data_IF_767143867099
#
_entry.id   IF_767143867099
#
_cell.length_a   1.000
_cell.length_b   1.000
_cell.length_c   1.000
_cell.angle_alpha   90.00
_cell.angle_beta   90.00
_cell.angle_gamma   90.00
#
_symmetry.space_group_name_H-M   'P 1'
#
loop_
_entity.id
_entity.type
_entity.pdbx_description
1 polymer ?
#
# COMPACT_ATOMS: atom_id res chain seq x y z
N UNK A 1 -10.54 12.92 40.40
CA UNK A 1 -8.59 11.88 40.45
C UNK A 1 -9.67 10.57 40.14
N UNK A 2 -9.54 9.90 39.14
CA UNK A 2 -9.91 8.51 38.63
C UNK A 2 -8.49 7.77 38.94
N UNK A 3 -8.11 6.91 39.75
CA UNK A 3 -6.98 6.46 39.57
C UNK A 3 -6.95 5.23 38.61
N UNK A 4 -6.26 5.64 37.63
CA UNK A 4 -6.02 4.77 36.22
C UNK A 4 -4.75 3.61 36.92
N UNK A 5 -5.05 2.29 36.94
CA UNK A 5 -3.75 1.41 36.95
C UNK A 5 -3.51 0.83 35.76
N UNK A 6 -2.54 1.47 35.12
CA UNK A 6 -1.66 0.76 34.15
C UNK A 6 -1.07 -0.49 34.26
N UNK A 7 -2.05 -1.64 33.66
CA UNK A 7 -1.09 -2.69 33.83
C UNK A 7 -0.23 -2.30 32.75
N UNK A 8 1.23 -2.75 32.90
CA UNK A 8 2.34 -3.30 32.66
C UNK A 8 3.00 -4.65 32.81
N UNK A 9 2.51 -5.05 31.31
CA UNK A 9 2.49 -6.09 30.60
C UNK A 9 3.52 -7.25 30.46
N UNK A 10 5.03 -6.02 29.90
CA UNK A 10 6.31 -6.64 30.10
C UNK A 10 7.12 -5.55 30.50
N UNK A 11 8.25 -5.90 30.94
CA UNK A 11 9.66 -4.97 31.39
C UNK A 11 10.67 -5.81 30.50
N UNK A 12 11.12 -5.47 29.51
CA UNK A 12 12.40 -5.71 28.75
C UNK A 12 13.42 -4.94 29.48
N UNK A 13 14.79 -5.44 30.13
CA UNK A 13 15.67 -4.94 30.64
C UNK A 13 16.66 -5.19 29.65
N UNK A 14 17.29 -4.27 28.18
CA UNK A 14 18.38 -4.09 27.33
C UNK A 14 19.29 -3.44 28.44
N UNK A 15 20.75 -4.24 27.49
CA UNK A 15 21.58 -3.40 28.34
C UNK A 15 22.88 -3.43 26.95
N UNK A 16 23.07 -2.41 26.45
CA UNK A 16 23.75 -1.82 25.47
C UNK A 16 25.22 -1.98 25.45
N UNK A 17 25.91 -2.01 24.66
CA UNK A 17 27.43 -2.95 24.80
C UNK A 17 28.59 -1.81 25.46
N UNK A 18 27.83 -0.46 25.94
CA UNK A 18 28.09 0.21 26.56
C UNK A 18 27.71 0.19 28.12
N UNK A 19 27.56 -1.01 28.13
CA UNK A 19 27.02 -1.43 30.33
C UNK A 19 25.97 -0.25 30.18
N UNK A 20 25.23 0.43 29.56
CA UNK A 20 24.10 0.84 30.60
C UNK A 20 22.54 0.39 29.77
N UNK A 21 21.85 0.17 30.98
CA UNK A 21 20.44 -0.40 30.99
C UNK A 21 19.11 0.50 30.30
N UNK A 22 18.37 0.03 29.44
CA UNK A 22 17.14 0.25 29.15
C UNK A 22 16.21 -0.20 30.01
N UNK A 23 14.52 0.25 30.03
CA UNK A 23 13.85 -0.49 30.19
C UNK A 23 13.02 -0.45 28.95
N UNK A 24 12.38 -1.20 27.85
CA UNK A 24 11.53 -1.06 26.99
C UNK A 24 9.87 -1.36 27.69
N UNK A 25 9.19 -0.65 27.52
CA UNK A 25 7.58 -0.91 28.17
C UNK A 25 6.63 -1.71 26.70
N UNK A 26 5.83 -2.18 27.09
CA UNK A 26 4.97 -2.67 25.85
C UNK A 26 3.05 -2.40 26.53
N UNK A 27 2.59 -1.30 25.28
CA UNK A 27 1.31 -0.64 25.75
C UNK A 27 0.79 -1.56 24.47
N UNK A 28 -0.88 -2.17 24.57
CA UNK A 28 -1.86 -2.55 23.86
C UNK A 28 -2.93 -1.04 23.26
N UNK A 29 -3.21 -1.25 21.86
CA UNK A 29 -2.62 -2.38 21.13
C UNK A 29 -1.53 -1.12 19.78
N UNK A 30 -0.16 -1.94 20.28
CA UNK A 30 0.74 -1.53 19.15
C UNK A 30 1.75 -0.18 19.59
N UNK A 31 1.34 -0.32 20.81
CA UNK A 31 2.61 0.83 20.97
C UNK A 31 3.61 0.51 22.20
N UNK A 32 4.90 -0.23 21.06
CA UNK A 32 6.12 0.41 21.82
C UNK A 32 7.10 1.63 22.44
N UNK A 33 6.75 1.74 23.03
CA UNK A 33 7.25 3.27 23.85
C UNK A 33 8.94 2.99 24.24
N UNK A 34 9.99 3.19 23.76
CA UNK A 34 10.91 3.01 24.36
C UNK A 34 11.82 4.10 24.71
N UNK A 35 11.20 4.14 26.46
CA UNK A 35 11.52 5.68 27.33
C UNK A 35 12.89 5.36 27.69
N UNK A 36 13.44 6.57 27.18
CA UNK A 36 14.96 6.39 28.40
C UNK A 36 15.12 7.24 29.20
N UNK A 37 14.26 6.52 30.26
CA UNK A 37 14.54 6.91 31.45
C UNK A 37 14.52 5.85 32.88
N UNK A 38 15.64 6.81 33.68
CA UNK A 38 16.23 5.57 34.74
C UNK A 38 15.72 5.92 35.62
N UNK A 39 13.91 6.97 35.83
CA UNK A 39 13.47 7.17 37.01
C UNK A 39 11.61 6.46 36.69
N UNK A 40 11.46 5.98 37.92
CA UNK A 40 10.03 5.52 37.84
C UNK A 40 9.37 6.34 37.63
N UNK A 41 9.24 7.69 38.34
CA UNK A 41 8.24 9.01 38.53
C UNK A 41 8.35 9.95 37.59
N UNK A 42 9.13 10.01 36.66
CA UNK A 42 8.99 10.79 35.13
C UNK A 42 8.17 9.85 34.61
N UNK A 43 8.61 8.40 34.56
CA UNK A 43 7.65 7.82 33.89
C UNK A 43 6.22 7.85 33.98
N UNK A 44 5.83 7.57 35.13
CA UNK A 44 4.51 7.72 35.78
C UNK A 44 3.65 9.71 35.49
N UNK A 45 4.56 10.24 35.71
CA UNK A 45 3.74 11.59 35.04
C UNK A 45 3.80 11.62 33.73
N UNK A 46 4.81 11.18 32.83
CA UNK A 46 4.60 10.50 30.96
C UNK A 46 3.31 10.16 30.99
N UNK A 47 3.24 8.91 31.49
CA UNK A 47 2.09 8.34 31.63
C UNK A 47 0.52 8.95 31.91
N UNK A 48 0.64 9.55 32.95
CA UNK A 48 -0.31 10.88 33.80
C UNK A 48 -0.41 11.62 32.06
N UNK A 49 0.41 12.69 31.83
CA UNK A 49 0.14 13.44 31.16
C UNK A 49 -0.29 12.56 29.51
N UNK A 50 -0.09 11.75 29.11
CA UNK A 50 -1.15 10.56 28.05
C UNK A 50 -2.31 10.50 27.87
N UNK A 51 -3.09 11.97 27.76
CA UNK A 51 -4.74 11.05 27.42
C UNK A 51 -5.23 10.69 25.93
N UNK A 52 -4.61 9.64 27.13
CA UNK A 52 -5.59 8.36 26.05
C UNK A 52 -6.82 8.55 26.45
N UNK A 53 -7.62 9.16 25.07
CA UNK A 53 -9.02 9.24 24.57
C UNK A 53 -9.54 7.86 24.14
N UNK A 54 -10.14 7.44 24.35
CA UNK A 54 -11.01 5.76 24.19
C UNK A 54 -11.27 5.74 22.66
N UNK A 55 -10.91 5.38 22.14
CA UNK A 55 -11.34 5.72 20.34
C UNK A 55 -12.87 5.83 20.34
N UNK A 56 -12.86 6.89 19.70
CA UNK A 56 -14.37 7.12 19.35
C UNK A 56 -15.07 5.76 18.56
N UNK A 57 -15.97 4.92 18.69
CA UNK A 57 -17.21 3.84 18.40
C UNK A 57 -17.05 4.23 16.96
N UNK A 58 -16.84 4.06 16.13
CA UNK A 58 -16.95 4.40 14.67
C UNK A 58 -17.96 3.44 14.19
N UNK A 59 -19.04 3.95 14.01
CA UNK A 59 -20.19 2.55 13.61
C UNK A 59 -19.97 2.29 11.59
N UNK A 60 -19.14 1.65 11.34
CA UNK A 60 -18.69 1.39 10.04
C UNK A 60 -19.81 1.23 9.26
N UNK A 61 -21.44 0.35 9.57
CA UNK A 61 -22.62 0.07 8.90
C UNK A 61 -23.10 1.87 8.40
N UNK A 62 -23.02 2.47 9.57
CA UNK A 62 -23.24 4.15 8.88
C UNK A 62 -22.58 4.74 8.13
N UNK A 63 -21.34 4.57 8.24
CA UNK A 63 -20.20 4.83 7.67
C UNK A 63 -20.35 4.80 6.19
N UNK A 64 -20.29 3.37 6.16
CA UNK A 64 -20.38 2.81 4.79
C UNK A 64 -21.99 2.82 3.89
N UNK A 65 -23.16 2.62 4.90
CA UNK A 65 -24.30 3.63 3.85
C UNK A 65 -24.83 4.95 3.38
N UNK A 66 -23.58 5.72 4.22
CA UNK A 66 -23.18 7.53 3.95
C UNK A 66 -22.54 7.56 2.88
N UNK A 67 -21.57 6.56 2.92
CA UNK A 67 -20.53 6.95 1.78
C UNK A 67 -20.81 6.12 0.26
N UNK A 68 -21.97 5.05 0.77
CA UNK A 68 -22.42 4.40 -0.56
C UNK A 68 -23.80 5.33 -1.64
N UNK A 69 -24.55 6.08 -0.26
CA UNK A 69 -25.34 7.11 -1.27
C UNK A 69 -24.26 8.28 -1.66
N UNK A 70 -22.83 8.64 -1.29
CA UNK A 70 -22.51 10.25 -1.54
C UNK A 70 -21.86 9.60 -3.13
N UNK A 71 -20.97 8.25 -2.76
CA UNK A 71 -19.99 7.72 -4.53
C UNK A 71 -21.33 7.38 -5.67
N UNK A 72 -22.27 6.78 -4.75
CA UNK A 72 -23.27 6.55 -6.25
C UNK A 72 -23.85 7.88 -6.58
N UNK A 73 -23.87 9.09 -5.73
CA UNK A 73 -24.35 10.56 -6.52
C UNK A 73 -23.29 11.14 -7.12
N UNK A 74 -22.05 10.78 -6.43
CA UNK A 74 -20.93 11.57 -7.47
C UNK A 74 -20.71 10.74 -8.93
N UNK A 75 -20.64 9.59 -8.87
CA UNK A 75 -20.78 8.69 -9.66
C UNK A 75 -21.67 8.93 -10.77
N UNK A 76 -22.69 9.62 -10.60
CA UNK A 76 -24.17 10.45 -11.83
C UNK A 76 -23.42 11.59 -12.33
N UNK A 77 -22.34 12.13 -11.43
CA UNK A 77 -21.81 13.17 -11.89
C UNK A 77 -21.17 12.90 -12.74
N UNK A 78 -19.85 12.14 -12.49
CA UNK A 78 -18.63 11.37 -13.38
C UNK A 78 -19.43 10.81 -14.77
N UNK A 79 -20.39 9.83 -14.79
CA UNK A 79 -21.13 9.33 -15.68
C UNK A 79 -21.57 10.62 -16.92
N UNK A 80 -21.97 11.62 -16.61
CA UNK A 80 -22.95 12.43 -16.90
C UNK A 80 -21.50 13.25 -18.42
N UNK A 81 -20.58 13.23 -17.63
CA UNK A 81 -19.36 14.20 -17.95
C UNK A 81 -18.37 13.39 -18.86
N UNK A 82 -18.17 12.05 -18.86
CA UNK A 82 -17.16 11.36 -19.41
C UNK A 82 -17.06 11.77 -20.85
N UNK A 83 -18.45 11.94 -22.02
CA UNK A 83 -18.35 12.08 -22.92
C UNK A 83 -18.74 13.46 -23.44
N UNK A 84 -18.41 14.35 -22.39
CA UNK A 84 -18.42 16.01 -22.77
C UNK A 84 -17.23 16.52 -22.72
N UNK A 85 -17.27 17.69 -23.30
CA UNK A 85 -15.97 18.30 -23.49
C UNK A 85 -15.71 18.73 -22.23
N UNK A 86 -14.12 18.63 -21.67
CA UNK A 86 -13.36 18.88 -20.30
C UNK A 86 -12.76 19.93 -20.53
N UNK A 87 -12.78 20.84 -18.95
CA UNK A 87 -11.77 21.73 -19.34
C UNK A 87 -10.35 20.48 -18.31
N UNK A 88 -9.05 20.91 -18.71
CA UNK A 88 -7.86 19.83 -18.55
C UNK A 88 -7.06 20.75 -17.79
N UNK A 89 -6.78 20.53 -16.68
CA UNK A 89 -5.33 21.34 -16.00
C UNK A 89 -4.54 20.16 -15.75
N UNK A 90 -3.15 20.82 -15.74
CA UNK A 90 -2.31 19.97 -15.20
C UNK A 90 -1.57 19.79 -14.06
N UNK A 91 -1.44 19.09 -13.06
CA UNK A 91 -1.11 19.35 -11.51
C UNK A 91 0.48 18.99 -11.60
N UNK A 92 1.59 17.78 -11.06
CA UNK A 92 2.64 17.73 -10.84
C UNK A 92 3.56 17.99 -12.46
N UNK A 93 2.73 17.33 -13.58
CA UNK A 93 3.38 16.95 -14.57
C UNK A 93 2.71 17.05 -16.18
N UNK A 94 3.11 17.13 -17.37
CA UNK A 94 2.48 17.37 -18.19
C UNK A 94 1.43 16.25 -18.83
N UNK A 95 1.68 15.16 -17.90
CA UNK A 95 0.31 14.21 -18.05
C UNK A 95 -0.40 13.80 -17.06
N UNK A 96 -0.39 14.60 -15.75
CA UNK A 96 -1.01 14.50 -14.33
C UNK A 96 -1.84 15.61 -14.66
N UNK A 97 -3.18 15.11 -15.05
CA UNK A 97 -4.51 16.05 -15.25
C UNK A 97 -5.22 16.06 -14.19
N UNK A 98 -5.41 17.24 -13.91
CA UNK A 98 -7.46 17.67 -12.91
C UNK A 98 -7.79 17.96 -14.03
N UNK A 99 -9.47 17.84 -13.36
CA UNK A 99 -10.26 18.44 -14.26
C UNK A 99 -11.14 19.03 -12.78
N UNK A 100 -12.22 20.21 -13.44
CA UNK A 100 -13.86 20.82 -12.70
C UNK A 100 -14.58 19.70 -11.87
N UNK A 101 -14.53 18.43 -12.85
CA UNK A 101 -15.05 16.93 -11.90
C UNK A 101 -14.23 16.69 -10.94
N UNK A 102 -13.06 16.40 -10.90
CA UNK A 102 -12.21 15.96 -9.54
C UNK A 102 -12.57 16.92 -8.55
N UNK A 103 -12.43 18.15 -8.03
CA UNK A 103 -12.98 19.02 -7.39
C UNK A 103 -14.19 19.36 -7.05
N UNK A 104 -15.20 19.40 -8.37
CA UNK A 104 -16.40 18.81 -7.59
C UNK A 104 -17.11 17.43 -6.91
N UNK A 105 -16.37 16.07 -7.57
CA UNK A 105 -16.76 15.14 -6.68
C UNK A 105 -16.09 15.25 -4.79
N UNK A 106 -14.82 15.63 -5.04
CA UNK A 106 -14.03 15.10 -3.45
C UNK A 106 -14.66 16.54 -2.89
N UNK A 107 -15.06 17.44 -3.57
CA UNK A 107 -16.38 18.74 -2.71
C UNK A 107 -17.08 17.94 -2.27
N UNK A 108 -18.19 17.52 -3.11
CA UNK A 108 -19.53 16.66 -2.49
C UNK A 108 -19.04 15.75 -1.65
N UNK A 109 -18.38 14.36 -1.22
CA UNK A 109 -17.61 13.86 -0.81
C UNK A 109 -17.44 13.97 0.98
N UNK A 110 -16.38 15.04 0.72
CA UNK A 110 -15.80 15.63 1.83
C UNK A 110 -16.83 16.12 2.64
N UNK A 111 -17.96 17.46 2.01
CA UNK A 111 -18.80 18.18 2.51
C UNK A 111 -19.87 17.21 3.30
N UNK A 112 -20.49 16.04 2.75
CA UNK A 112 -21.23 15.01 3.08
C UNK A 112 -21.18 14.46 4.13
N UNK A 113 -19.54 13.63 3.99
CA UNK A 113 -19.05 13.34 5.59
C UNK A 113 -18.97 14.79 6.60
N UNK A 114 -18.43 15.26 6.37
CA UNK A 114 -18.34 16.28 7.78
C UNK A 114 -19.52 17.28 8.29
N UNK A 115 -20.89 16.88 7.03
CA UNK A 115 -22.16 17.12 7.67
C UNK A 115 -22.06 16.07 8.77
N UNK A 116 -22.20 14.90 8.52
CA UNK A 116 -22.09 14.03 9.64
C UNK A 116 -21.33 13.54 10.53
N UNK A 117 -20.15 13.87 10.27
CA UNK A 117 -18.83 13.42 11.19
C UNK A 117 -17.94 14.73 10.66
N UNK A 118 -18.28 15.84 11.41
CA UNK A 118 -17.47 17.00 12.19
C UNK A 118 -16.45 17.21 12.17
N UNK A 119 -15.78 15.80 13.05
CA UNK A 119 -14.60 15.84 14.28
C UNK A 119 -13.65 14.65 13.08
N UNK A 120 -14.06 14.20 11.59
CA UNK A 120 -13.49 13.05 11.20
C UNK A 120 -12.05 14.36 10.23
N UNK A 121 -11.39 13.17 10.08
CA UNK A 121 -9.87 13.86 9.41
C UNK A 121 -10.18 13.84 7.62
N UNK A 122 -9.01 14.01 6.83
CA UNK A 122 -9.57 13.73 5.55
C UNK A 122 -8.18 14.19 4.55
N UNK A 123 -7.45 13.12 3.96
CA UNK A 123 -7.10 13.06 2.80
C UNK A 123 -7.03 13.05 1.25
N UNK A 124 -7.59 13.83 1.03
CA UNK A 124 -7.77 14.09 0.09
C UNK A 124 -6.67 14.16 -1.20
N UNK A 125 -7.20 13.93 -2.39
CA UNK A 125 -5.91 13.95 -3.75
C UNK A 125 -6.04 15.59 -4.20
N UNK A 126 -7.34 15.86 -4.25
CA UNK A 126 -7.24 17.81 -4.95
C UNK A 126 -6.97 18.29 -3.26
N UNK A 127 -7.69 18.33 -2.48
CA UNK A 127 -7.05 18.98 -1.48
C UNK A 127 -5.91 19.27 -0.92
N UNK A 128 -4.68 17.66 -1.40
CA UNK A 128 -3.11 17.19 -1.16
C UNK A 128 -2.93 18.09 -2.31
N UNK A 129 -3.10 18.27 -3.26
CA UNK A 129 -2.57 19.05 -4.77
C UNK A 129 -2.68 21.02 -4.24
N UNK A 130 -4.11 21.26 -3.47
CA UNK A 130 -3.78 22.66 -3.22
C UNK A 130 -3.56 23.10 -1.81
N UNK A 131 -2.47 22.03 -1.15
CA UNK A 131 -1.40 22.30 -0.26
C UNK A 131 -1.92 21.71 0.92
N UNK A 132 -3.18 21.05 1.13
CA UNK A 132 -3.85 20.52 2.86
C UNK A 132 -2.87 19.00 2.87
N UNK A 133 -1.78 19.17 3.84
CA UNK A 133 -0.98 18.16 3.98
C UNK A 133 -1.40 17.43 5.23
N UNK A 134 -2.56 16.69 5.56
CA UNK A 134 -3.31 16.10 6.79
C UNK A 134 -2.64 15.01 6.99
N UNK A 135 -1.33 15.14 7.84
CA UNK A 135 -0.92 13.67 8.81
C UNK A 135 -1.93 12.16 9.09
N UNK A 136 -1.28 11.43 8.35
CA UNK A 136 -2.39 10.36 8.83
C UNK A 136 -1.97 10.08 10.40
N UNK A 137 -2.88 9.95 11.08
CA UNK A 137 -3.28 9.83 12.62
C UNK A 137 -3.78 8.59 13.17
N UNK A 138 -4.34 8.13 14.56
CA UNK A 138 -5.13 7.32 14.78
C UNK A 138 -6.35 7.94 14.35
N UNK A 139 -6.46 8.47 14.63
CA UNK A 139 -7.77 9.24 14.44
C UNK A 139 -8.93 9.01 13.18
N UNK A 140 -10.29 8.72 13.47
CA UNK A 140 -10.90 8.38 12.01
C UNK A 140 -10.92 9.14 11.04
N UNK A 141 -9.97 8.93 9.82
CA UNK A 141 -9.39 9.68 8.97
C UNK A 141 -10.24 8.65 7.32
N UNK A 142 -10.59 9.41 6.22
CA UNK A 142 -11.67 9.60 5.30
C UNK A 142 -10.36 9.68 4.16
N UNK A 143 -9.77 8.75 3.77
CA UNK A 143 -8.89 9.04 2.26
C UNK A 143 -9.70 8.98 1.22
N UNK A 144 -9.61 9.77 0.18
CA UNK A 144 -10.71 9.81 -0.47
C UNK A 144 -9.66 10.17 -2.05
N UNK A 145 -9.83 9.28 -2.78
CA UNK A 145 -9.51 9.79 -4.33
C UNK A 145 -11.22 9.70 -5.21
N UNK A 146 -10.97 10.90 -5.73
CA UNK A 146 -12.47 11.52 -6.23
C UNK A 146 -12.84 10.71 -7.76
N UNK A 147 -11.33 10.58 -8.75
CA UNK A 147 -12.16 10.02 -9.94
C UNK A 147 -10.30 9.69 -10.18
N UNK A 148 -10.25 8.24 -9.82
CA UNK A 148 -8.81 7.29 -9.99
C UNK A 148 -9.15 7.24 -11.48
N UNK A 149 -8.10 7.20 -11.65
CA UNK A 149 -7.76 7.49 -13.23
C UNK A 149 -8.45 8.73 -14.20
N UNK A 150 -8.03 9.90 -13.96
CA UNK A 150 -8.47 10.72 -14.79
C UNK A 150 -7.95 11.20 -16.20
N UNK A 151 -6.23 10.34 -16.59
CA UNK A 151 -6.46 10.14 -17.43
C UNK A 151 -7.20 9.42 -18.71
N UNK A 152 -7.72 8.34 -18.16
CA UNK A 152 -8.68 7.77 -18.10
C UNK A 152 -10.18 8.15 -18.66
N UNK A 153 -10.33 9.50 -17.39
CA UNK A 153 -11.90 9.95 -17.22
C UNK A 153 -11.56 11.09 -19.05
N UNK A 154 -10.34 12.16 -19.05
CA UNK A 154 -10.39 12.90 -19.88
C UNK A 154 -10.14 12.01 -20.85
N UNK A 155 -10.08 10.48 -21.59
CA UNK A 155 -9.72 9.72 -22.73
C UNK A 155 -11.16 9.63 -22.81
N UNK A 156 -11.85 9.28 -22.15
CA UNK A 156 -13.33 8.85 -22.30
C UNK A 156 -13.05 6.80 -21.99
N UNK A 157 -12.10 6.54 -21.60
CA UNK A 157 -11.93 5.60 -20.98
C UNK A 157 -12.58 4.95 -20.06
N UNK A 158 -13.37 3.61 -19.78
CA UNK A 158 -14.18 3.37 -18.83
C UNK A 158 -13.74 2.83 -17.74
N UNK A 159 -12.52 2.64 -17.46
CA UNK A 159 -11.87 2.79 -16.21
C UNK A 159 -11.75 3.71 -15.18
N UNK A 160 -12.64 4.30 -14.69
CA UNK A 160 -12.75 4.94 -13.97
C UNK A 160 -13.59 4.73 -12.63
N UNK A 161 -12.82 5.21 -11.47
CA UNK A 161 -13.34 4.44 -9.93
C UNK A 161 -13.43 6.08 -9.17
N UNK A 162 -14.53 6.38 -7.86
CA UNK A 162 -14.33 6.38 -7.09
C UNK A 162 -13.84 5.98 -5.85
N UNK A 163 -12.58 6.45 -5.23
CA UNK A 163 -12.30 5.27 -3.82
C UNK A 163 -12.02 6.04 -3.23
N UNK A 164 -12.81 5.44 -1.91
CA UNK A 164 -12.97 6.04 -0.69
C UNK A 164 -12.38 4.90 0.59
N UNK A 165 -11.48 5.28 1.57
CA UNK A 165 -11.29 4.38 2.47
C UNK A 165 -10.95 5.43 3.65
N UNK A 166 -11.67 4.71 4.95
CA UNK A 166 -11.50 5.18 6.31
C UNK A 166 -10.46 4.31 7.14
N UNK A 167 -9.85 5.06 7.85
CA UNK A 167 -8.60 4.81 9.45
C UNK A 167 -9.30 4.86 10.23
N UNK A 168 -9.73 4.57 11.05
CA UNK A 168 -9.87 4.26 12.39
C UNK A 168 -8.40 3.38 13.18
N UNK A 169 -8.62 3.78 14.40
CA UNK A 169 -7.41 3.55 15.18
C UNK A 169 -6.24 2.97 14.76
N UNK A 170 -5.68 3.80 13.81
CA UNK A 170 -4.60 3.24 12.68
C UNK A 170 -4.76 2.24 11.58
N UNK A 171 -5.85 1.48 11.73
CA UNK A 171 -5.75 0.30 10.42
C UNK A 171 -6.98 1.03 9.63
N UNK A 172 -7.45 0.27 8.29
CA UNK A 172 -7.91 0.91 7.19
C UNK A 172 -9.31 -0.20 7.88
N UNK A 173 -10.07 0.38 7.86
CA UNK A 173 -11.26 -0.44 8.38
C UNK A 173 -12.78 -1.02 7.52
N UNK A 174 -12.46 0.55 6.43
CA UNK A 174 -13.84 0.56 5.81
C UNK A 174 -13.13 0.80 4.39
N UNK A 175 -13.87 -0.06 3.16
CA UNK A 175 -13.11 0.85 1.81
C UNK A 175 -14.15 0.55 0.50
N UNK A 176 -14.77 1.50 -0.10
CA UNK A 176 -15.68 1.50 -1.14
C UNK A 176 -14.70 2.25 -2.33
N UNK A 177 -14.72 1.17 -3.05
CA UNK A 177 -14.55 1.46 -4.96
C UNK A 177 -15.29 1.53 -5.51
N UNK A 178 -15.90 2.53 -6.71
CA UNK A 178 -16.92 2.52 -7.52
C UNK A 178 -16.87 3.20 -8.58
N UNK A 179 -16.94 2.31 -9.98
CA UNK A 179 -16.78 2.60 -11.01
C UNK A 179 -17.97 2.64 -12.08
N UNK A 180 -18.57 4.22 -12.00
CA UNK A 180 -20.06 4.49 -12.29
C UNK A 180 -20.36 4.02 -14.24
N UNK A 181 -19.42 4.07 -14.51
CA UNK A 181 -19.46 3.68 -16.02
C UNK A 181 -19.39 2.15 -16.51
N UNK A 182 -19.21 1.33 -15.86
CA UNK A 182 -19.27 -0.23 -15.42
C UNK A 182 -20.78 -0.45 -14.43
N UNK A 183 -20.86 0.09 -13.47
CA UNK A 183 -21.60 0.35 -12.86
C UNK A 183 -21.33 -1.09 -11.56
N UNK A 184 -20.04 -0.90 -11.08
CA UNK A 184 -19.29 -1.87 -10.18
C UNK A 184 -19.24 -1.54 -9.20
N UNK A 185 -19.77 -1.46 -8.31
CA UNK A 185 -19.30 -1.08 -6.59
C UNK A 185 -18.96 -2.34 -5.93
N UNK A 186 -17.39 -1.92 -5.36
CA UNK A 186 -16.93 -2.82 -4.60
C UNK A 186 -17.16 -2.18 -3.01
N UNK A 187 -17.02 -3.03 -1.64
CA UNK A 187 -17.39 -2.75 -0.43
C UNK A 187 -16.73 -3.49 0.14
N UNK A 188 -16.13 -2.95 1.25
CA UNK A 188 -15.58 -3.86 2.23
C UNK A 188 -15.59 -3.56 3.83
N UNK A 189 -16.11 -4.44 4.68
CA UNK A 189 -15.78 -4.07 6.17
C UNK A 189 -15.04 -4.94 6.47
N UNK A 190 -13.29 -4.51 7.62
CA UNK A 190 -12.55 -5.61 8.18
C UNK A 190 -13.30 -6.60 9.08
N UNK A 191 -13.94 -7.35 8.69
CA UNK A 191 -14.03 -9.07 9.66
C UNK A 191 -15.55 -9.48 8.95
N UNK A 192 -15.67 -8.95 8.08
CA UNK A 192 -17.38 -8.84 7.30
C UNK A 192 -17.36 -9.59 5.82
N UNK A 193 -16.28 -9.09 5.44
CA UNK A 193 -15.57 -9.86 3.64
C UNK A 193 -15.76 -8.22 2.98
N UNK A 194 -15.78 -8.66 1.53
CA UNK A 194 -15.52 -7.97 0.30
C UNK A 194 -16.95 -8.58 -0.79
N UNK A 195 -17.20 -7.41 -1.26
CA UNK A 195 -18.57 -7.33 -2.15
C UNK A 195 -18.47 -6.71 -3.30
N UNK A 196 -19.20 -7.20 -4.16
CA UNK A 196 -19.22 -6.31 -5.60
C UNK A 196 -20.24 -6.45 -6.18
N UNK A 197 -21.38 -5.46 -5.38
CA UNK A 197 -22.89 -4.62 -6.23
C UNK A 197 -24.01 -6.31 -5.01
N UNK A 198 -23.13 -5.97 -3.72
CA UNK A 198 -23.94 -7.10 -2.87
C UNK A 198 -23.74 -8.59 -2.73
N UNK A 199 -23.04 -8.75 -4.14
CA UNK A 199 -22.43 -10.45 -3.73
C UNK A 199 -21.27 -11.14 -3.69
N UNK A 200 -20.85 -11.87 -2.69
CA UNK A 200 -19.69 -11.75 -2.22
C UNK A 200 -18.71 -11.92 -3.05
N UNK A 201 -17.38 -11.65 -2.89
CA UNK A 201 -16.08 -11.53 -3.81
C UNK A 201 -15.16 -12.45 -3.03
N UNK A 202 -14.43 -12.86 -4.07
CA UNK A 202 -12.92 -13.91 -3.30
C UNK A 202 -11.72 -13.61 -4.51
N UNK A 203 -10.74 -13.39 -3.93
CA UNK A 203 -9.54 -13.48 -4.85
C UNK A 203 -9.61 -15.24 -5.82
N UNK A 204 -8.81 -15.28 -6.77
CA UNK A 204 -8.75 -16.34 -7.66
C UNK A 204 -7.94 -17.51 -6.82
N UNK A 205 -6.75 -17.44 -5.78
CA UNK A 205 -6.03 -18.52 -5.24
C UNK A 205 -5.34 -19.23 -6.22
N UNK A 206 -4.71 -18.37 -7.54
CA UNK A 206 -3.54 -18.94 -8.14
C UNK A 206 -2.48 -18.67 -7.22
N UNK A 207 -1.60 -20.01 -7.43
CA UNK A 207 -0.25 -19.89 -6.84
C UNK A 207 0.84 -19.82 -7.29
N UNK A 208 0.79 -19.96 -8.66
CA UNK A 208 2.27 -19.94 -9.22
C UNK A 208 1.93 -18.51 -10.53
N UNK A 209 3.29 -17.89 -10.75
CA UNK A 209 2.94 -16.52 -11.57
C UNK A 209 2.69 -17.24 -12.92
N UNK A 210 3.47 -18.18 -13.58
CA UNK A 210 2.99 -18.38 -15.17
C UNK A 210 1.74 -18.57 -15.17
N UNK A 211 0.85 -19.15 -14.21
CA UNK A 211 -0.29 -18.92 -14.54
C UNK A 211 -1.24 -18.05 -13.87
N UNK A 212 -0.76 -16.80 -14.06
CA UNK A 212 -1.41 -15.52 -13.59
C UNK A 212 -1.71 -14.21 -14.27
N UNK A 213 -2.70 -13.60 -14.43
CA UNK A 213 -3.00 -12.75 -14.98
C UNK A 213 -2.32 -11.66 -14.52
N UNK A 214 -1.60 -10.62 -14.62
CA UNK A 214 -1.05 -9.47 -13.92
C UNK A 214 -1.45 -7.68 -14.14
N UNK A 215 -1.32 -7.15 -13.56
CA UNK A 215 -1.78 -5.23 -13.46
C UNK A 215 -0.56 -4.97 -13.44
N UNK A 216 -0.29 -3.25 -14.06
CA UNK A 216 0.70 -2.73 -13.71
C UNK A 216 0.42 -1.46 -14.47
N UNK A 217 1.09 -0.67 -13.75
CA UNK A 217 1.11 0.55 -14.31
C UNK A 217 2.04 1.66 -14.49
N UNK A 218 2.49 2.08 -15.59
CA UNK A 218 3.93 2.80 -15.54
C UNK A 218 3.87 3.95 -14.77
N UNK A 219 3.35 4.39 -14.33
CA UNK A 219 3.53 5.55 -12.94
C UNK A 219 3.27 7.23 -13.83
N UNK A 220 3.15 8.04 -13.24
CA UNK A 220 3.77 9.50 -13.68
C UNK A 220 4.56 9.66 -13.08
N UNK A 221 5.63 9.24 -12.38
CA UNK A 221 6.88 9.70 -11.69
C UNK A 221 7.65 9.57 -13.18
N UNK A 222 8.60 10.50 -13.32
CA UNK A 222 9.35 10.09 -15.01
C UNK A 222 11.25 10.40 -14.53
N UNK A 223 11.71 10.81 -12.99
CA UNK A 223 12.86 10.17 -13.59
C UNK A 223 13.42 8.79 -13.96
N UNK A 224 14.81 8.93 -14.14
CA UNK A 224 15.31 7.71 -15.25
C UNK A 224 15.38 6.46 -14.12
N UNK A 225 15.80 6.67 -13.10
CA UNK A 225 16.53 5.80 -11.66
C UNK A 225 14.89 4.90 -11.77
N UNK A 226 13.59 5.69 -11.16
CA UNK A 226 12.16 5.21 -10.93
C UNK A 226 11.71 4.49 -11.88
N UNK A 227 11.91 5.19 -13.33
CA UNK A 227 11.50 4.28 -14.78
C UNK A 227 12.25 3.09 -15.43
N UNK A 228 13.60 3.23 -14.35
CA UNK A 228 14.15 2.20 -14.83
C UNK A 228 14.01 0.34 -14.03
N UNK A 229 13.45 0.58 -12.48
CA UNK A 229 13.35 -0.30 -11.71
C UNK A 229 11.31 -0.25 -12.27
N UNK A 230 10.70 0.66 -11.99
CA UNK A 230 9.48 -0.08 -12.89
C UNK A 230 9.62 -1.12 -14.31
N UNK A 231 10.18 -0.47 -15.22
CA UNK A 231 10.64 -1.18 -16.43
C UNK A 231 10.87 -2.68 -16.05
N UNK A 232 12.24 -2.64 -15.22
CA UNK A 232 12.65 -4.34 -15.13
C UNK A 232 11.42 -4.72 -14.06
N UNK A 233 10.50 -4.51 -13.24
CA UNK A 233 9.67 -5.45 -12.67
C UNK A 233 8.57 -5.56 -13.77
N UNK A 234 8.33 -4.61 -14.77
CA UNK A 234 7.22 -5.01 -15.83
C UNK A 234 7.60 -5.72 -16.76
N UNK A 235 8.85 -6.15 -16.92
CA UNK A 235 9.70 -6.86 -17.72
C UNK A 235 9.72 -8.31 -17.30
N UNK A 236 9.70 -8.38 -15.67
CA UNK A 236 9.88 -9.79 -15.18
C UNK A 236 8.50 -9.99 -14.91
N UNK A 237 7.71 -9.78 -14.74
CA UNK A 237 6.46 -9.96 -14.72
C UNK A 237 5.88 -10.64 -16.65
N UNK A 238 6.10 -9.40 -17.67
CA UNK A 238 5.78 -10.00 -18.98
C UNK A 238 6.48 -11.37 -18.91
N UNK A 239 7.36 -11.32 -18.71
CA UNK A 239 7.88 -12.99 -18.97
C UNK A 239 7.31 -14.10 -18.34
N UNK A 240 7.42 -13.83 -16.90
CA UNK A 240 6.98 -14.66 -16.71
C UNK A 240 5.15 -15.07 -16.08
N UNK A 241 4.56 -14.66 -16.78
CA UNK A 241 3.44 -14.14 -16.59
C UNK A 241 2.59 -14.82 -17.58
N UNK A 242 0.89 -15.19 -17.32
CA UNK A 242 0.48 -15.47 -18.67
C UNK A 242 -0.15 -13.91 -19.76
N UNK A 243 0.26 -13.32 -18.90
CA UNK A 243 -0.22 -11.61 -19.48
C UNK A 243 -0.30 -10.62 -18.50
N UNK A 244 -0.28 -9.22 -19.17
CA UNK A 244 -0.54 -8.13 -18.67
C UNK A 244 -1.66 -7.16 -19.26
N UNK A 245 -1.80 -6.45 -18.02
CA UNK A 245 -3.02 -5.39 -18.26
C UNK A 245 -2.03 -4.44 -17.41
N UNK A 246 -2.74 -3.04 -18.14
CA UNK A 246 -2.60 -1.63 -17.62
C UNK A 246 -3.98 -0.94 -17.74
N UNK A 247 -4.83 -0.89 -17.09
CA UNK A 247 -5.78 -0.41 -16.63
C UNK A 247 -5.79 0.91 -16.75
N UNK A 248 -5.22 1.68 -15.86
CA UNK A 248 -4.72 3.41 -15.72
C UNK A 248 -5.39 3.69 -14.63
N UNK A 249 -6.10 2.68 -13.76
CA UNK A 249 -6.87 3.22 -12.42
C UNK A 249 -5.94 2.15 -11.55
N UNK A 250 -5.49 2.77 -10.27
CA UNK A 250 -5.12 1.73 -9.30
C UNK A 250 -6.12 0.88 -8.51
N UNK A 251 -6.87 1.64 -8.27
CA UNK A 251 -8.15 1.34 -7.40
C UNK A 251 -9.18 0.55 -7.98
N UNK A 252 -9.28 0.59 -9.53
CA UNK A 252 -9.54 -0.46 -10.48
C UNK A 252 -9.00 -2.18 -10.59
N UNK A 253 -7.82 -1.57 -10.77
CA UNK A 253 -6.74 -3.03 -10.48
C UNK A 253 -6.63 -3.29 -9.22
N UNK A 254 -6.76 -2.92 -8.29
CA UNK A 254 -7.23 -3.72 -6.56
C UNK A 254 -8.34 -4.16 -6.86
N UNK A 255 -9.48 -3.74 -7.18
CA UNK A 255 -10.84 -3.77 -7.41
C UNK A 255 -10.99 -5.31 -8.11
N UNK A 256 -10.29 -5.29 -9.14
CA UNK A 256 -10.48 -6.54 -10.08
C UNK A 256 -9.26 -7.79 -9.52
N UNK A 257 -8.16 -7.68 -8.56
CA UNK A 257 -7.42 -8.79 -7.76
C UNK A 257 -8.59 -9.55 -6.83
N UNK A 258 -9.28 -8.50 -6.33
CA UNK A 258 -10.37 -8.68 -5.19
C UNK A 258 -11.38 -9.53 -5.25
N UNK A 259 -11.99 -9.21 -7.15
CA UNK A 259 -13.03 -10.31 -7.58
C UNK A 259 -12.51 -11.45 -8.42
N UNK A 260 -10.50 -11.56 -7.97
CA UNK A 260 -10.40 -12.77 -9.13
C UNK A 260 -10.07 -12.75 -10.40
N UNK A 261 -10.26 -11.27 -11.21
CA UNK A 261 -9.88 -11.28 -12.30
C UNK A 261 -9.00 -10.84 -13.24
N UNK A 262 -7.76 -10.57 -12.33
CA UNK A 262 -6.36 -10.51 -12.11
C UNK A 262 -6.04 -11.07 -10.58
N UNK A 263 -4.63 -11.47 -10.98
CA UNK A 263 -4.14 -12.65 -10.17
C UNK A 263 -3.15 -11.84 -8.98
N UNK A 264 -2.63 -10.71 -9.79
CA UNK A 264 -1.58 -9.73 -9.20
C UNK A 264 -1.35 -8.41 -10.24
N UNK A 265 -1.49 -7.33 -8.76
CA UNK A 265 -1.27 -5.88 -8.86
C UNK A 265 -0.01 -5.03 -8.41
N UNK A 266 0.88 -4.54 -8.81
CA UNK A 266 2.01 -4.18 -8.58
C UNK A 266 2.04 -3.00 -8.82
N UNK A 267 1.97 -1.76 -7.59
CA UNK A 267 2.46 -0.55 -8.33
C UNK A 267 3.42 0.31 -7.51
N UNK A 268 3.83 1.38 -7.93
CA UNK A 268 5.20 2.05 -7.28
C UNK A 268 4.73 2.99 -7.48
N UNK A 269 4.80 4.48 -6.43
CA UNK A 269 4.30 5.48 -7.10
C UNK A 269 3.10 6.51 -6.88
N UNK A 270 2.41 5.46 -6.21
CA UNK A 270 0.82 6.06 -6.20
C UNK A 270 0.96 6.59 -5.17
N UNK A 271 -0.97 6.72 -4.54
CA UNK A 271 -0.89 7.59 -2.99
C UNK A 271 -1.71 6.86 -2.02
N UNK A 272 -1.92 7.36 -1.09
CA UNK A 272 -2.55 6.73 0.03
C UNK A 272 -4.19 6.63 -0.64
N UNK A 273 -4.90 7.53 -1.22
CA UNK A 273 -5.81 7.57 -1.85
C UNK A 273 -6.26 6.26 -2.77
N UNK A 274 -4.89 6.09 -3.74
CA UNK A 274 -5.18 5.03 -4.78
C UNK A 274 -5.34 3.66 -3.97
N UNK A 275 -4.69 3.57 -2.90
CA UNK A 275 -4.51 2.48 -2.35
C UNK A 275 -5.27 1.49 -1.27
N UNK A 276 -6.15 2.63 -0.30
CA UNK A 276 -6.78 2.52 1.03
C UNK A 276 -8.21 2.17 0.77
N UNK A 277 -8.95 2.45 0.03
CA UNK A 277 -9.95 1.36 -0.04
C UNK A 277 -9.34 -0.35 -0.88
N UNK A 278 -8.95 -0.17 -1.72
CA UNK A 278 -8.45 -1.20 -2.28
C UNK A 278 -7.66 -1.99 -1.66
N UNK A 279 -6.61 -1.77 -0.44
CA UNK A 279 -5.94 -2.78 0.41
C UNK A 279 -7.07 -3.32 1.32
N UNK A 280 -7.98 -3.21 2.10
CA UNK A 280 -8.95 -3.96 2.62
C UNK A 280 -10.02 -4.68 1.82
N UNK A 281 -10.32 -4.42 0.50
CA UNK A 281 -11.39 -4.90 -0.70
C UNK A 281 -10.23 -5.92 -0.72
N UNK A 282 -9.36 -6.17 -1.30
CA UNK A 282 -8.29 -7.50 -1.05
C UNK A 282 -8.03 -7.94 -0.57
N UNK A 283 -7.84 -7.52 0.58
CA UNK A 283 -7.36 -8.45 2.71
C UNK A 283 -8.74 -9.25 2.63
N UNK A 284 -10.03 -8.67 2.64
CA UNK A 284 -11.79 -8.91 2.94
C UNK A 284 -11.97 -10.17 2.01
N UNK A 285 -11.09 -9.84 0.46
CA UNK A 285 -11.98 -11.32 -0.50
C UNK A 285 -10.91 -12.17 -0.29
N UNK A 286 -10.07 -12.52 0.41
CA UNK A 286 -9.01 -13.66 1.13
C UNK A 286 -6.89 -13.41 0.36
N UNK A 287 -6.97 -11.82 -0.46
CA UNK A 287 -6.06 -11.91 -1.02
C UNK A 287 -4.97 -11.25 0.04
N UNK A 288 -3.88 -11.58 -0.46
CA UNK A 288 -2.26 -10.82 0.44
C UNK A 288 -1.87 -9.21 -0.47
N UNK A 289 -1.79 -8.41 0.68
CA UNK A 289 -1.32 -7.22 -0.01
C UNK A 289 0.22 -6.48 1.17
N UNK A 290 0.97 -6.71 0.28
CA UNK A 290 2.32 -5.72 1.06
C UNK A 290 3.12 -5.09 0.62
N UNK A 291 4.38 -4.71 1.27
CA UNK A 291 4.98 -3.66 0.28
C UNK A 291 5.99 -4.40 -0.56
N UNK A 292 6.22 -4.22 -1.79
CA UNK A 292 6.92 -5.13 -2.54
C UNK A 292 8.02 -5.09 -2.47
N UNK A 293 8.81 -4.22 -1.60
CA UNK A 293 10.09 -3.88 -1.20
C UNK A 293 10.42 -5.27 0.38
N UNK A 294 9.87 -5.67 0.39
CA UNK A 294 10.00 -6.92 1.45
C UNK A 294 8.44 -6.82 2.48
N UNK A 295 8.86 -5.83 2.99
CA UNK A 295 8.21 -5.39 4.29
C UNK A 295 6.75 -5.18 4.33
N UNK A 296 5.93 -5.18 5.80
CA UNK A 296 4.34 -4.91 5.92
C UNK A 296 3.84 -4.07 4.82
N UNK A 297 2.94 -3.74 4.35
CA UNK A 297 2.04 -2.69 3.87
C UNK A 297 1.55 -1.43 4.91
N UNK A 298 2.43 -0.36 4.39
CA UNK A 298 2.19 0.93 4.82
C UNK A 298 1.17 1.37 4.27
N UNK A 299 0.22 2.44 4.10
CA UNK A 299 -0.36 3.16 3.73
C UNK A 299 0.32 4.19 2.75
N UNK A 300 1.26 4.62 3.43
CA UNK A 300 1.78 6.17 3.07
C UNK A 300 3.13 5.74 2.52
N UNK A 301 3.43 4.60 2.36
CA UNK A 301 5.17 4.57 1.78
C UNK A 301 5.24 4.03 0.36
N UNK A 302 4.10 4.75 -0.17
CA UNK A 302 3.35 4.49 -1.74
C UNK A 302 4.04 3.48 -2.76
N UNK A 303 3.70 2.30 -2.14
CA UNK A 303 4.27 1.35 -3.05
C UNK A 303 2.67 0.00 -2.40
N UNK A 304 2.47 -0.69 -3.51
CA UNK A 304 1.77 -2.11 -3.33
C UNK A 304 2.09 -3.04 -4.04
N UNK A 305 1.92 -4.37 -3.43
CA UNK A 305 1.59 -5.09 -3.98
C UNK A 305 0.61 -6.48 -3.45
N UNK A 306 -0.39 -6.58 -4.17
CA UNK A 306 -1.84 -6.83 -3.90
C UNK A 306 -1.44 -8.42 -4.74
N UNK A 307 -2.23 -9.71 -4.43
CA UNK A 307 -1.97 -10.44 -4.89
C UNK A 307 -3.48 -11.27 -4.52
N UNK A 308 -3.73 -12.68 -5.57
CA UNK A 308 -4.80 -13.55 -5.09
C UNK A 308 -4.05 -14.92 -4.24
N UNK A 309 -2.65 -14.96 -3.56
CA UNK A 309 -1.89 -15.50 -3.11
C UNK A 309 -0.68 -15.06 -2.19
N UNK A 310 -0.23 -15.53 -1.65
CA UNK A 310 0.94 -15.47 -0.71
C UNK A 310 1.97 -15.77 -1.04
N UNK A 311 2.00 -16.98 -2.29
CA UNK A 311 2.94 -17.73 -2.87
C UNK A 311 3.38 -16.26 -3.91
N UNK A 312 2.42 -15.82 -4.85
CA UNK A 312 2.84 -15.10 -5.85
C UNK A 312 3.38 -13.85 -5.07
N UNK A 313 3.21 -13.20 -3.78
CA UNK A 313 3.37 -11.79 -2.99
C UNK A 313 5.03 -12.61 -3.01
N UNK A 314 5.63 -13.55 -2.50
CA UNK A 314 6.59 -14.40 -1.84
C UNK A 314 7.99 -14.42 -3.37
N UNK A 315 7.20 -14.83 -4.02
CA UNK A 315 8.29 -14.58 -5.45
C UNK A 315 8.50 -13.57 -6.37
N UNK A 316 7.39 -12.88 -6.05
CA UNK A 316 7.35 -11.05 -6.70
C UNK A 316 8.56 -10.34 -6.20
N UNK A 317 8.63 -9.90 -4.72
CA UNK A 317 9.02 -9.40 -3.72
C UNK A 317 10.21 -9.85 -3.83
N UNK A 318 11.04 -11.10 -4.03
CA UNK A 318 12.37 -11.46 -4.29
C UNK A 318 12.78 -10.61 -5.31
N UNK A 319 12.15 -11.02 -6.31
CA UNK A 319 12.06 -10.33 -7.42
C UNK A 319 12.16 -9.06 -7.82
N UNK A 320 12.06 -8.11 -7.26
CA UNK A 320 11.83 -7.16 -6.60
C UNK A 320 12.54 -5.96 -6.17
N UNK A 321 13.02 -7.40 -4.73
CA UNK A 321 14.36 -6.66 -4.40
C UNK A 321 16.13 -6.77 -4.87
N UNK A 322 15.78 -8.21 -5.62
CA UNK A 322 17.03 -8.24 -6.39
C UNK A 322 17.22 -7.15 -7.78
N UNK A 323 16.42 -6.98 -8.25
CA UNK A 323 15.91 -5.55 -9.00
C UNK A 323 16.69 -3.78 -8.65
N UNK A 324 16.02 -3.80 -7.66
CA UNK A 324 16.67 -3.12 -6.72
C UNK A 324 18.02 -3.14 -6.70
N UNK A 325 18.45 -4.10 -5.68
CA UNK A 325 19.72 -3.60 -5.14
C UNK A 325 20.60 -3.59 -6.43
N UNK A 326 20.35 -4.46 -7.42
CA UNK A 326 21.39 -4.27 -9.12
C UNK A 326 21.45 -3.23 -9.32
N UNK A 327 20.43 -2.37 -9.26
CA UNK A 327 20.21 -0.99 -9.96
C UNK A 327 20.95 0.10 -9.24
N UNK A 328 20.81 0.13 -7.83
CA UNK A 328 21.22 0.77 -6.77
C UNK A 328 22.81 0.42 -6.75
N UNK A 329 23.74 -0.91 -6.89
CA UNK A 329 24.91 -1.30 -6.18
C UNK A 329 25.60 -1.49 -7.87
N UNK A 330 24.77 -1.35 -8.78
CA UNK A 330 25.51 -1.79 -10.43
C UNK A 330 25.97 -3.09 -10.30
N UNK A 331 26.02 -4.22 -9.26
CA UNK A 331 26.28 -5.43 -9.07
C UNK A 331 25.36 -6.38 -9.66
N UNK A 332 25.34 -7.50 -10.61
CA UNK A 332 24.52 -8.15 -11.21
C UNK A 332 24.24 -9.51 -10.48
N UNK A 333 25.42 -9.77 -9.33
CA UNK A 333 25.47 -11.06 -8.50
C UNK A 333 24.53 -10.99 -7.10
N UNK A 334 23.70 -11.89 -6.75
CA UNK A 334 23.26 -12.69 -5.34
C UNK A 334 24.09 -13.70 -5.07
N UNK A 335 24.76 -14.02 -4.87
CA UNK A 335 25.18 -15.47 -4.19
C UNK A 335 24.19 -15.50 -2.87
N UNK A 336 22.77 -15.93 -3.10
CA UNK A 336 22.50 -16.48 -2.29
C UNK A 336 23.30 -17.91 -2.14
N UNK A 337 23.85 -18.24 -0.79
CA UNK A 337 24.26 -19.12 0.05
C UNK A 337 23.55 -19.91 0.33
N UNK A 338 22.37 -20.50 -0.61
CA UNK A 338 21.72 -21.73 0.32
C UNK A 338 22.41 -22.77 0.14
N UNK A 339 23.51 -22.83 0.63
CA UNK A 339 24.24 -24.49 1.06
C UNK A 339 23.37 -25.46 0.30
N UNK A 340 23.67 -25.99 -0.78
CA UNK A 340 24.02 -27.36 -1.28
C UNK A 340 24.70 -27.70 -2.32
N UNK A 341 25.43 -28.08 -1.91
CA UNK A 341 26.90 -28.72 -2.67
C UNK A 341 26.44 -29.33 -3.80
N UNK A 342 26.81 -28.24 -5.19
CA UNK A 342 26.51 -29.32 -6.25
C UNK A 342 28.36 -29.55 -6.50
N UNK A 343 28.83 -30.64 -6.15
CA UNK A 343 30.40 -30.81 -7.52
C UNK A 343 30.02 -31.48 -8.50
N UNK A 344 30.41 -30.47 -9.25
CA UNK A 344 30.90 -31.03 -10.83
C UNK A 344 31.32 -29.74 -11.37
N UNK A 345 32.63 -30.07 -11.45
CA UNK A 345 33.46 -29.75 -12.83
C UNK A 345 32.87 -28.34 -14.09
N UNK A 346 33.82 -27.65 -14.27
CA UNK A 346 34.69 -26.73 -15.25
C UNK A 346 33.59 -27.21 -16.50
N UNK A 347 33.11 -26.44 -17.27
CA UNK A 347 33.31 -25.84 -18.37
C UNK A 347 32.83 -24.60 -19.28
N UNK A 348 33.20 -23.76 -19.55
CA UNK A 348 32.85 -22.56 -20.76
C UNK A 348 31.97 -22.53 -21.20
N UNK A 349 31.05 -20.95 -21.85
CA UNK A 349 30.49 -19.95 -22.96
C UNK A 349 28.80 -20.10 -22.21
N UNK A 350 28.61 -18.95 -22.65
CA UNK A 350 27.06 -18.18 -22.13
C UNK A 350 25.68 -18.64 -23.09
N UNK A 351 25.63 -19.54 -22.71
CA UNK A 351 24.13 -20.16 -22.95
C UNK A 351 22.71 -19.55 -22.06
N UNK A 352 21.81 -18.95 -22.10
CA UNK A 352 20.57 -18.56 -21.18
C UNK A 352 20.14 -19.75 -21.04
N UNK A 353 20.48 -20.21 -19.40
CA UNK A 353 20.19 -21.24 -19.24
C UNK A 353 18.62 -20.90 -18.24
N UNK A 354 17.79 -21.58 -18.92
CA UNK A 354 16.36 -21.43 -17.36
C UNK A 354 16.56 -21.67 -16.47
N UNK A 355 16.29 -21.09 -15.03
CA UNK A 355 16.34 -22.04 -13.84
C UNK A 355 14.96 -22.05 -13.97
N UNK A 356 14.61 -23.14 -13.99
CA UNK A 356 13.62 -23.99 -13.33
C UNK A 356 13.67 -24.37 -11.67
N UNK A 357 12.73 -23.59 -11.14
CA UNK A 357 12.62 -24.08 -9.27
C UNK A 357 11.88 -25.35 -9.81
N UNK A 358 12.80 -26.39 -9.86
CA UNK A 358 12.15 -27.59 -9.03
C UNK A 358 11.70 -27.99 -8.13
N UNK A 359 10.98 -28.37 -7.40
CA UNK A 359 10.44 -28.83 -6.18
C UNK A 359 11.43 -29.33 -5.31
N UNK A 360 12.26 -29.00 -4.43
CA UNK A 360 13.08 -29.33 -3.46
C UNK A 360 12.53 -29.24 -2.34
N UNK A 361 11.79 -30.30 -1.66
CA UNK A 361 11.75 -30.68 0.23
C UNK A 361 13.19 -30.51 0.60
N UNK A 362 13.58 -29.55 1.25
CA UNK A 362 14.66 -29.73 1.84
C UNK A 362 14.43 -29.56 3.21
N UNK A 363 14.15 -30.86 4.65
CA UNK A 363 14.29 -30.64 5.84
C UNK A 363 15.25 -29.48 6.10
N UNK A 364 14.61 -29.12 6.86
CA UNK A 364 15.40 -27.83 8.01
C UNK A 364 16.18 -28.54 8.92
N UNK A 365 17.47 -28.23 8.68
CA UNK A 365 18.48 -28.84 9.32
C UNK A 365 18.78 -26.95 10.02
N UNK A 366 18.62 -26.73 11.11
CA UNK A 366 19.08 -25.32 12.01
C UNK A 366 20.62 -25.43 11.88
N UNK A 367 21.46 -24.26 10.98
CA UNK A 367 22.27 -23.68 11.02
C UNK A 367 22.44 -22.77 9.44
N UNK A 368 21.98 -21.64 9.31
CA UNK A 368 22.56 -20.88 8.44
C UNK A 368 22.53 -19.50 9.28
N UNK A 369 23.56 -18.78 9.41
CA UNK A 369 24.30 -17.80 9.90
C UNK A 369 23.83 -16.97 8.74
N UNK A 370 23.22 -15.65 8.27
CA UNK A 370 23.11 -14.75 8.03
C UNK A 370 24.08 -13.81 8.60
N UNK A 371 25.20 -13.29 8.33
CA UNK A 371 26.05 -12.64 8.48
C UNK A 371 25.41 -11.09 8.61
N UNK A 372 25.39 -10.40 10.43
CA UNK A 372 24.89 -9.45 10.94
C UNK A 372 25.29 -8.22 9.50
N UNK A 373 26.31 -8.42 9.04
CA UNK A 373 26.37 -7.01 7.97
C UNK A 373 25.63 -6.89 6.25
N UNK A 374 25.26 -7.94 6.40
CA UNK A 374 24.18 -8.23 5.23
C UNK A 374 23.06 -7.62 5.41
N UNK A 375 22.60 -7.77 6.63
CA UNK A 375 21.17 -7.54 7.22
C UNK A 375 20.78 -5.88 7.63
N UNK A 376 21.85 -5.40 7.71
CA UNK A 376 22.53 -4.10 8.02
C UNK A 376 22.34 -3.41 6.88
N UNK A 377 23.00 -3.42 6.08
CA UNK A 377 23.04 -3.21 4.54
C UNK A 377 21.36 -3.11 3.66
N UNK A 378 20.46 -4.08 4.05
CA UNK A 378 19.20 -4.36 3.56
C UNK A 378 18.40 -3.47 4.12
N UNK A 379 18.37 -2.96 5.60
CA UNK A 379 17.61 -2.50 6.75
C UNK A 379 18.51 -1.10 6.58
N UNK A 380 19.43 -0.36 5.48
CA UNK A 380 20.21 0.69 5.43
C UNK A 380 19.55 1.50 3.68
N UNK A 381 19.52 -0.09 3.15
CA UNK A 381 18.73 0.28 1.53
C UNK A 381 17.27 0.33 1.49
N UNK A 382 16.49 -0.76 2.58
CA UNK A 382 15.31 -0.51 2.57
C UNK A 382 14.90 1.12 3.57
N UNK A 383 15.54 1.97 4.04
CA UNK A 383 15.84 2.95 5.19
C UNK A 383 15.48 3.93 3.93
N UNK A 384 16.58 4.16 3.39
CA UNK A 384 16.77 4.78 2.19
C UNK A 384 15.94 5.39 1.15
N UNK A 385 15.34 4.20 0.90
CA UNK A 385 14.34 4.03 -0.02
C UNK A 385 12.86 4.45 0.92
N UNK A 386 12.55 4.02 1.93
CA UNK A 386 11.70 4.27 2.47
C UNK A 386 11.15 6.08 2.89
N UNK A 387 12.25 6.65 2.36
CA UNK A 387 12.68 8.43 2.38
C UNK A 387 12.48 9.01 0.78
N UNK A 388 12.62 8.14 -0.34
CA UNK A 388 13.05 8.19 -1.24
C UNK A 388 11.77 9.29 -2.52
N UNK A 389 10.38 8.82 -2.19
CA UNK A 389 9.82 9.61 -2.62
C UNK A 389 9.14 11.06 -1.81
N UNK A 390 9.38 10.70 -0.64
CA UNK A 390 9.74 12.36 0.23
C UNK A 390 10.64 13.27 -0.52
N UNK A 391 11.93 12.27 -0.46
CA UNK A 391 13.37 13.40 -1.39
C UNK A 391 12.87 14.34 -2.47
N UNK A 392 11.90 13.41 -3.06
CA UNK A 392 12.05 13.93 -4.55
C UNK A 392 11.20 15.24 -4.27
N UNK A 393 10.09 14.87 -3.80
CA UNK A 393 9.02 15.80 -3.53
C UNK A 393 9.51 17.25 -3.07
N UNK A 394 10.61 17.14 -1.95
CA UNK A 394 11.65 18.13 -1.47
C UNK A 394 12.36 18.75 -2.44
N UNK A 395 12.74 17.64 -3.42
CA UNK A 395 13.77 18.70 -4.16
C UNK A 395 12.90 19.65 -5.74
N UNK A 396 11.20 18.93 -5.78
CA UNK A 396 10.68 19.53 -6.50
C UNK A 396 9.74 21.26 -6.45
N UNK A 397 10.25 21.80 -4.85
CA UNK A 397 9.24 22.76 -4.22
C UNK A 397 10.76 23.73 -3.86
N UNK A 398 11.94 23.16 -4.33
CA UNK A 398 12.67 24.88 -4.40
C UNK A 398 13.24 25.23 -5.51
N UNK A 399 12.85 26.72 -5.43
CA UNK A 399 13.32 27.62 -6.65
C UNK A 399 14.91 27.72 -7.07
#
# INVERSE_FOLDING_TARGET
MKNFNFRVFDVIKLRTKKGRQLSVFSFPPSHLVAIKTTSFEALSNFITNMSYEEPEEVNLHECLELITRLSRHAGKIIKSRINEKKTIETKASSIDFVTETDQEVEKLLIEGIKQKYPHHKFIGEESFAAGIKEELTCAPTWVIDPVDGTTNFVHSYPNVCISIGLVVGCDIKLGVIYNPILDMFFRAIKGEGSFLNDEPIKVSGVKQLTDALVAVEFGSVRSEEFRNIVNHNINYLATNAHGIRSGGSAAWNLAQVARGGIDLYMEMGIHAWDMAAGYIIVREAGGTVIDPAGNDFKLMNRRILATSSTEIAEEVNLSTIIAMRKILTGQWTLTLNMGCDINSGKASTPHLERYRLANVKCGVSSNTDLKMTDINELEHLQANFIYWPEREAFRSTMP
#
